data_IF_155023213850
#
_entry.id   IF_155023213850
#
_cell.length_a   1.000
_cell.length_b   1.000
_cell.length_c   1.000
_cell.angle_alpha   90.00
_cell.angle_beta   90.00
_cell.angle_gamma   90.00
#
_symmetry.space_group_name_H-M   'P 1'
#
loop_
_entity.id
_entity.type
_entity.pdbx_description
1 polymer ?
#
# COMPACT_ATOMS: atom_id res chain seq x y z
N UNK A 1 -21.46 1.94 -43.28
CA UNK A 1 -20.67 2.92 -44.11
C UNK A 1 -19.66 3.87 -43.08
N UNK A 2 -19.92 5.14 -42.26
CA UNK A 2 -19.59 5.50 -41.48
C UNK A 2 -18.33 4.50 -40.18
N UNK A 3 -18.79 3.31 -40.11
CA UNK A 3 -17.56 2.72 -39.23
C UNK A 3 -16.56 2.27 -39.82
N UNK A 4 -16.42 1.94 -41.08
CA UNK A 4 -15.26 1.50 -41.85
C UNK A 4 -14.25 3.08 -42.37
N UNK A 5 -15.29 4.12 -42.88
CA UNK A 5 -14.15 5.36 -42.85
C UNK A 5 -13.44 5.88 -41.35
N UNK A 6 -14.01 5.50 -40.42
CA UNK A 6 -13.84 5.96 -39.15
C UNK A 6 -12.68 4.92 -38.25
N UNK A 7 -12.11 3.32 -39.27
CA UNK A 7 -11.30 2.37 -38.66
C UNK A 7 -10.35 2.62 -39.72
N UNK A 8 -10.90 3.11 -41.20
CA UNK A 8 -9.31 3.54 -41.81
C UNK A 8 -8.46 4.70 -41.34
N UNK A 9 -9.48 5.61 -41.14
CA UNK A 9 -8.64 7.07 -40.74
C UNK A 9 -7.75 6.63 -39.21
N UNK A 10 -8.52 5.44 -38.21
CA UNK A 10 -7.94 5.47 -37.26
C UNK A 10 -6.44 4.37 -37.44
N UNK A 11 -6.62 3.71 -38.51
CA UNK A 11 -5.15 2.91 -39.00
C UNK A 11 -4.17 3.82 -39.84
N UNK A 12 -4.77 4.37 -40.16
CA UNK A 12 -4.04 5.90 -41.01
C UNK A 12 -2.82 6.68 -39.87
N UNK A 13 -3.63 6.82 -38.70
CA UNK A 13 -3.51 7.38 -37.76
C UNK A 13 -2.10 6.70 -37.07
N UNK A 14 -2.63 5.45 -36.65
CA UNK A 14 -1.84 4.52 -36.09
C UNK A 14 -0.54 4.47 -36.73
N UNK A 15 -0.20 4.30 -38.16
CA UNK A 15 0.88 3.54 -39.06
C UNK A 15 1.67 4.76 -39.15
N UNK A 16 1.23 6.08 -38.90
CA UNK A 16 2.05 7.60 -38.92
C UNK A 16 2.24 7.55 -37.64
N UNK A 17 2.01 7.08 -36.76
CA UNK A 17 2.56 6.88 -35.23
C UNK A 17 3.67 6.28 -35.13
N UNK A 18 3.59 5.09 -35.74
CA UNK A 18 4.59 4.09 -35.58
C UNK A 18 5.60 4.23 -36.43
N UNK A 19 5.39 5.19 -37.44
CA UNK A 19 6.66 5.51 -38.46
C UNK A 19 7.88 6.70 -37.68
N UNK A 20 6.95 7.21 -36.96
CA UNK A 20 7.72 7.84 -35.88
C UNK A 20 8.08 7.70 -34.72
N UNK A 21 7.60 6.53 -33.95
CA UNK A 21 8.41 5.76 -32.48
C UNK A 21 9.54 5.08 -33.13
N UNK A 22 10.28 5.43 -31.89
CA UNK A 22 11.71 4.54 -32.15
C UNK A 22 11.26 3.09 -32.06
N UNK A 23 12.36 2.31 -32.35
CA UNK A 23 12.88 1.19 -32.78
C UNK A 23 12.57 0.16 -31.35
N UNK A 24 11.66 -0.56 -31.54
CA UNK A 24 11.37 -1.61 -29.95
C UNK A 24 12.18 -1.56 -29.05
N UNK A 25 13.76 -1.93 -29.32
CA UNK A 25 14.91 -2.47 -28.70
C UNK A 25 15.39 -0.72 -27.97
N UNK A 26 15.24 0.18 -28.52
CA UNK A 26 15.52 1.94 -28.22
C UNK A 26 14.69 2.10 -27.32
N UNK A 27 12.94 2.01 -27.75
CA UNK A 27 11.69 1.97 -26.59
C UNK A 27 12.22 1.79 -25.31
N UNK A 28 12.87 0.02 -25.26
CA UNK A 28 12.61 -0.72 -23.98
C UNK A 28 13.50 -0.11 -23.65
N UNK A 29 15.13 -0.18 -24.01
CA UNK A 29 16.10 0.41 -23.80
C UNK A 29 15.42 2.09 -22.96
N UNK A 30 15.08 2.99 -23.38
CA UNK A 30 14.71 4.08 -22.92
C UNK A 30 13.91 4.06 -21.69
N UNK A 31 12.69 3.29 -21.76
CA UNK A 31 12.03 3.46 -20.50
C UNK A 31 12.31 2.73 -19.93
N UNK A 32 13.91 1.29 -19.40
CA UNK A 32 14.30 0.80 -18.52
C UNK A 32 15.22 2.00 -17.82
N UNK A 33 15.87 3.21 -18.68
CA UNK A 33 16.72 4.05 -17.93
C UNK A 33 15.86 4.93 -17.47
N UNK A 34 14.98 5.24 -17.72
CA UNK A 34 13.94 6.00 -17.39
C UNK A 34 13.24 5.69 -15.75
N UNK A 35 13.17 4.80 -15.86
CA UNK A 35 12.42 3.93 -14.84
C UNK A 35 13.35 3.53 -13.84
N UNK A 36 15.00 3.39 -13.88
CA UNK A 36 16.08 3.18 -13.26
C UNK A 36 16.65 5.35 -12.54
N UNK A 37 16.13 5.71 -13.30
CA UNK A 37 16.27 7.41 -12.81
C UNK A 37 15.26 7.51 -11.92
N UNK A 38 14.15 7.50 -12.18
CA UNK A 38 12.86 7.94 -11.38
C UNK A 38 13.31 7.05 -10.22
N UNK A 39 13.60 5.39 -10.08
CA UNK A 39 13.70 4.81 -8.94
C UNK A 39 15.00 5.16 -8.19
N UNK A 40 15.90 5.52 -8.89
CA UNK A 40 17.44 6.28 -8.24
C UNK A 40 16.83 7.98 -7.45
N UNK A 41 15.68 8.14 -7.87
CA UNK A 41 15.70 9.96 -7.66
C UNK A 41 14.68 9.49 -6.05
N UNK A 42 13.80 8.61 -6.19
CA UNK A 42 12.18 8.14 -5.21
C UNK A 42 13.08 7.75 -3.99
N UNK A 43 14.12 6.71 -3.79
CA UNK A 43 14.69 5.67 -3.46
C UNK A 43 15.11 5.88 -1.81
N UNK A 44 15.74 6.86 -1.97
CA UNK A 44 16.49 7.69 -0.69
C UNK A 44 15.56 8.18 0.02
N UNK A 45 14.18 8.38 -0.33
CA UNK A 45 13.31 9.15 0.51
C UNK A 45 12.51 8.07 1.21
N UNK A 46 12.09 7.07 0.24
CA UNK A 46 11.35 5.78 0.59
C UNK A 46 12.51 5.58 2.13
N UNK A 47 13.77 5.22 1.50
CA UNK A 47 13.94 4.71 2.27
C UNK A 47 14.18 5.28 3.91
N UNK A 48 14.63 6.60 3.95
CA UNK A 48 14.91 7.96 4.77
C UNK A 48 13.14 7.45 5.91
N UNK A 49 12.65 7.43 5.03
CA UNK A 49 10.66 7.49 5.95
C UNK A 49 10.75 6.36 6.42
N UNK A 50 11.00 5.44 5.54
CA UNK A 50 10.83 3.99 6.13
C UNK A 50 11.29 3.58 7.42
N UNK A 51 12.72 4.41 7.54
CA UNK A 51 13.79 3.95 8.54
C UNK A 51 13.56 4.44 9.62
N UNK A 52 12.91 6.24 9.53
CA UNK A 52 12.53 7.18 10.02
C UNK A 52 11.33 6.03 11.25
N UNK A 53 10.26 5.55 10.40
CA UNK A 53 9.17 5.22 10.71
C UNK A 53 9.49 3.79 11.86
N UNK A 54 10.50 3.24 11.66
CA UNK A 54 10.96 1.75 12.17
C UNK A 54 11.67 2.15 13.63
N UNK A 55 12.25 3.80 13.72
CA UNK A 55 12.39 3.86 14.70
C UNK A 55 11.71 4.29 15.78
N UNK A 56 10.62 5.03 15.35
CA UNK A 56 9.29 5.57 15.92
C UNK A 56 8.14 4.23 16.66
N UNK A 57 8.54 3.25 15.45
CA UNK A 57 7.79 1.69 15.94
C UNK A 57 8.25 0.55 16.80
N UNK A 58 9.47 0.66 16.84
CA UNK A 58 10.40 -0.07 17.75
C UNK A 58 10.68 0.71 19.33
N UNK A 59 11.35 2.68 19.04
CA UNK A 59 11.74 2.71 20.23
C UNK A 59 10.98 3.70 20.77
N UNK A 60 9.89 3.68 20.63
CA UNK A 60 8.47 4.44 20.71
C UNK A 60 7.32 4.03 21.17
N UNK A 61 6.62 4.90 22.35
CA UNK A 61 5.34 4.08 22.71
C UNK A 61 4.29 4.56 21.33
N UNK A 62 4.55 5.65 20.55
CA UNK A 62 3.64 6.27 19.41
C UNK A 62 2.65 5.14 19.22
N UNK A 63 3.69 4.29 18.33
CA UNK A 63 2.76 3.11 18.04
C UNK A 63 1.75 2.31 18.76
N UNK A 64 1.82 1.98 19.85
CA UNK A 64 1.21 1.70 20.71
C UNK A 64 -0.10 2.64 21.44
N UNK A 65 0.19 4.04 21.55
CA UNK A 65 -1.41 4.85 21.71
C UNK A 65 -1.87 5.02 20.18
N UNK A 66 -1.30 4.86 19.13
CA UNK A 66 -1.90 4.79 17.90
C UNK A 66 -2.67 3.22 17.68
N UNK A 67 -2.45 2.09 17.98
CA UNK A 67 -3.25 0.92 18.17
C UNK A 67 -4.40 1.30 19.01
N UNK A 68 -4.55 2.06 19.93
CA UNK A 68 -5.64 2.19 20.47
C UNK A 68 -7.39 2.59 19.57
N UNK A 69 -6.81 3.28 18.49
CA UNK A 69 -7.63 4.04 17.42
C UNK A 69 -8.33 2.59 16.87
N UNK A 70 -7.54 1.35 16.49
CA UNK A 70 -8.14 0.54 16.38
C UNK A 70 -8.94 -0.66 17.57
N UNK A 71 -8.54 -0.74 18.63
CA UNK A 71 -9.48 -1.47 19.53
C UNK A 71 -10.89 -1.23 19.71
N UNK A 72 -11.64 -0.34 19.18
CA UNK A 72 -13.39 -0.73 19.35
C UNK A 72 -13.44 -1.36 18.26
N UNK A 73 -12.77 -1.64 17.05
CA UNK A 73 -13.35 -2.53 15.91
C UNK A 73 -13.05 -3.76 16.00
N UNK A 74 -11.77 -4.18 17.05
CA UNK A 74 -11.07 -5.23 17.08
C UNK A 74 -11.72 -6.00 18.59
N UNK A 75 -12.41 -5.10 19.48
CA UNK A 75 -12.71 -5.49 20.87
C UNK A 75 -14.20 -6.00 21.01
N UNK A 76 -15.08 -5.92 19.43
CA UNK A 76 -16.16 -6.44 19.42
C UNK A 76 -15.98 -8.41 19.03
N UNK A 77 -15.24 -8.46 18.95
CA UNK A 77 -14.68 -9.77 18.74
C UNK A 77 -14.03 -10.88 19.19
N UNK A 78 -14.44 -11.93 19.83
CA UNK A 78 -13.47 -12.85 20.24
C UNK A 78 -12.00 -13.71 20.03
N UNK A 79 -11.33 -12.51 19.40
CA UNK A 79 -10.01 -13.13 18.62
C UNK A 79 -9.25 -12.91 19.50
N UNK A 80 -8.27 -13.98 19.58
CA UNK A 80 -7.44 -13.87 20.31
C UNK A 80 -5.85 -12.61 20.35
N UNK A 81 -4.83 -12.53 21.01
CA UNK A 81 -3.73 -11.28 21.00
C UNK A 81 -4.14 -10.33 20.39
N UNK A 82 -5.64 -9.39 20.66
CA UNK A 82 -6.45 -8.13 20.46
C UNK A 82 -5.61 -7.28 20.34
N UNK A 83 -4.27 -6.98 21.73
CA UNK A 83 -3.57 -5.99 21.82
C UNK A 83 -2.50 -5.80 20.66
N UNK A 84 -2.23 -7.54 20.41
CA UNK A 84 -0.85 -7.34 19.27
C UNK A 84 -1.49 -6.92 17.93
N UNK A 85 -3.03 -7.37 18.15
CA UNK A 85 -3.35 -7.11 16.46
C UNK A 85 -3.80 -5.82 16.27
N UNK A 86 -4.34 -4.88 17.83
CA UNK A 86 -4.14 -3.19 17.55
C UNK A 86 -3.04 -2.90 16.98
N UNK A 87 -1.72 -2.90 17.88
CA UNK A 87 -0.79 -2.35 17.35
C UNK A 87 -0.20 -2.77 16.03
N UNK A 88 -0.29 -3.64 15.69
CA UNK A 88 0.02 -4.45 13.60
C UNK A 88 -0.90 -3.89 13.30
N UNK A 89 -2.15 -3.82 13.45
CA UNK A 89 -2.88 -2.94 12.39
C UNK A 89 -2.45 -1.32 12.23
N UNK A 90 -1.66 -0.24 13.54
CA UNK A 90 -1.17 0.70 13.31
C UNK A 90 -0.43 1.02 13.16
N UNK A 91 0.79 -0.48 13.05
CA UNK A 91 2.27 0.23 12.46
C UNK A 91 2.05 -0.65 10.74
N UNK A 92 1.10 -0.67 10.08
CA UNK A 92 1.06 -0.73 9.04
C UNK A 92 1.21 0.67 8.04
N UNK A 93 0.85 1.51 8.47
CA UNK A 93 1.14 3.21 8.83
C UNK A 93 2.62 3.42 8.42
N UNK A 94 2.86 2.54 8.46
CA UNK A 94 5.14 2.69 8.55
C UNK A 94 4.93 1.84 7.24
N UNK A 95 5.05 0.61 6.98
CA UNK A 95 5.63 -0.36 6.63
C UNK A 95 4.44 -1.31 6.45
N UNK A 96 4.38 -2.27 5.30
CA UNK A 96 3.68 -3.44 5.19
C UNK A 96 3.75 -4.55 5.45
N UNK A 97 5.23 -4.86 6.01
CA UNK A 97 5.95 -6.11 6.49
C UNK A 97 5.90 -6.47 7.79
N UNK A 98 5.98 -4.84 8.29
CA UNK A 98 6.09 -4.81 9.96
C UNK A 98 5.43 -5.48 10.74
N UNK A 99 3.74 -4.74 10.32
CA UNK A 99 2.61 -5.82 10.98
C UNK A 99 2.49 -7.37 11.33
N UNK A 100 3.38 -8.13 9.36
CA UNK A 100 3.87 -9.64 9.94
C UNK A 100 4.79 -10.18 10.94
N UNK A 101 5.57 -9.11 11.34
CA UNK A 101 7.12 -9.49 12.18
C UNK A 101 6.17 -9.35 13.92
N UNK A 102 5.33 -8.68 13.81
CA UNK A 102 4.65 -8.54 15.34
C UNK A 102 3.86 -9.80 15.53
N UNK A 103 3.61 -9.95 14.55
CA UNK A 103 2.10 -11.56 14.99
C UNK A 103 3.14 -12.64 14.89
N UNK A 104 4.46 -12.54 14.73
CA UNK A 104 5.12 -14.27 14.54
C UNK A 104 4.85 -15.34 15.60
N UNK A 105 4.50 -14.45 16.75
CA UNK A 105 4.25 -15.35 17.81
C UNK A 105 2.80 -15.70 18.42
N UNK A 106 2.00 -14.76 17.42
CA UNK A 106 0.53 -14.87 18.07
C UNK A 106 -0.65 -16.35 17.28
N UNK A 107 -1.50 -16.07 17.69
CA UNK A 107 -2.59 -17.58 17.33
C UNK A 107 -2.70 -16.95 15.91
N UNK A 108 -3.08 -18.46 15.07
CA UNK A 108 -2.96 -18.39 13.50
C UNK A 108 -4.15 -17.52 13.31
N UNK A 109 -5.41 -17.00 14.00
CA UNK A 109 -6.04 -16.39 13.43
C UNK A 109 -6.11 -14.82 13.56
N UNK A 110 -4.89 -14.43 14.49
CA UNK A 110 -4.17 -13.56 14.81
C UNK A 110 -3.21 -12.84 13.03
N UNK A 111 -2.77 -14.10 12.70
CA UNK A 111 -1.38 -14.08 12.10
C UNK A 111 -2.64 -13.79 10.50
N UNK A 112 -3.39 -14.27 10.19
CA UNK A 112 -4.52 -14.26 9.20
C UNK A 112 -4.92 -12.76 9.44
N UNK A 113 -5.28 -12.55 10.15
CA UNK A 113 -6.05 -11.01 9.88
C UNK A 113 -4.72 -10.20 9.67
N UNK A 114 -3.67 -10.59 10.26
CA UNK A 114 -2.55 -9.62 10.27
C UNK A 114 -2.00 -9.48 8.80
N UNK A 115 -1.61 -10.72 8.32
CA UNK A 115 -1.67 -10.73 7.00
C UNK A 115 -2.57 -10.07 5.97
N UNK A 116 -3.74 -10.16 6.12
CA UNK A 116 -4.66 -9.45 5.21
C UNK A 116 -4.41 -8.09 5.26
N UNK A 117 -4.80 -7.62 6.74
CA UNK A 117 -4.79 -5.79 6.95
C UNK A 117 -3.03 -5.57 6.24
N UNK A 118 -1.91 -6.25 6.05
CA UNK A 118 -1.02 -5.72 5.65
C UNK A 118 -1.15 -5.36 4.27
N UNK A 119 -1.82 -6.16 3.94
CA UNK A 119 -2.04 -5.87 2.24
C UNK A 119 -2.98 -5.55 1.94
N UNK A 120 -3.94 -5.13 2.61
CA UNK A 120 -5.38 -4.06 2.34
C UNK A 120 -5.31 -3.00 2.58
N UNK A 121 -3.95 -2.16 3.80
CA UNK A 121 -3.66 -1.35 4.07
C UNK A 121 -3.64 0.17 2.78
N UNK A 122 -3.25 -0.76 1.22
CA UNK A 122 -2.27 0.07 0.83
C UNK A 122 -1.82 0.99 0.54
N UNK A 123 -2.25 2.18 2.08
CA UNK A 123 -1.95 3.71 1.89
C UNK A 123 -0.65 3.13 3.06
N UNK A 124 0.77 3.32 2.95
CA UNK A 124 2.11 3.22 3.69
C UNK A 124 2.99 4.17 3.63
N UNK A 125 3.65 4.78 4.54
CA UNK A 125 4.81 6.33 4.74
C UNK A 125 5.85 5.69 3.56
N UNK A 126 6.16 5.10 4.24
CA UNK A 126 7.37 4.35 3.53
C UNK A 126 7.44 4.22 1.67
N UNK A 127 6.64 3.87 1.00
CA UNK A 127 6.73 4.06 -0.60
C UNK A 127 5.27 5.10 -1.16
N UNK A 128 4.28 4.70 -0.67
CA UNK A 128 3.28 5.02 -1.58
C UNK A 128 2.38 6.18 -1.11
N UNK A 129 3.18 7.44 -0.08
CA UNK A 129 3.02 8.49 0.15
C UNK A 129 3.76 9.38 -0.90
N UNK A 130 5.05 9.15 -0.95
CA UNK A 130 6.19 9.78 -1.40
C UNK A 130 6.26 9.84 -2.95
N UNK A 131 5.48 8.32 -3.34
CA UNK A 131 5.26 8.14 -4.78
C UNK A 131 4.21 9.25 -5.19
N UNK A 132 3.14 9.29 -4.38
CA UNK A 132 2.21 10.53 -4.66
C UNK A 132 2.38 11.51 -4.75
N UNK A 133 3.07 12.27 -3.87
CA UNK A 133 3.70 13.40 -3.85
C UNK A 133 4.93 14.20 -4.74
N UNK A 134 5.36 13.04 -5.92
CA UNK A 134 6.34 13.44 -6.64
C UNK A 134 5.10 13.33 -8.04
N UNK A 135 4.35 12.78 -8.00
CA UNK A 135 3.12 13.54 -8.78
C UNK A 135 2.47 14.50 -8.91
N UNK A 136 2.12 14.92 -10.35
CA UNK A 136 1.28 16.12 -10.24
C UNK A 136 0.00 15.99 -9.63
N UNK A 137 -0.67 15.03 -9.02
CA UNK A 137 -1.32 14.60 -8.12
C UNK A 137 -1.02 15.51 -6.79
N UNK A 138 -2.41 16.39 -6.60
CA UNK A 138 -2.24 17.08 -5.68
C UNK A 138 -3.08 16.61 -4.08
N UNK A 139 -2.96 15.64 -3.51
CA UNK A 139 -3.50 15.12 -2.41
C UNK A 139 -2.67 15.59 -1.14
N UNK A 140 -3.66 16.42 -0.35
CA UNK A 140 -2.81 16.33 0.64
C UNK A 140 -2.77 15.28 1.65
N UNK A 141 -1.09 14.91 2.40
CA UNK A 141 -1.33 14.10 3.31
C UNK A 141 -2.25 13.64 3.93
N UNK A 142 -3.15 14.32 4.78
CA UNK A 142 -4.13 14.42 5.98
C UNK A 142 -5.39 13.24 5.50
N UNK A 143 -5.42 13.35 3.72
CA UNK A 143 -6.19 12.60 3.74
C UNK A 143 -5.89 11.20 3.12
N UNK A 144 -4.72 10.81 2.80
CA UNK A 144 -4.11 9.94 3.10
C UNK A 144 -4.35 8.97 3.91
N UNK A 145 -3.78 9.61 5.43
CA UNK A 145 -3.73 8.93 6.21
C UNK A 145 -5.18 8.99 6.84
N UNK A 146 -6.41 9.51 6.75
CA UNK A 146 -8.08 8.88 6.52
C UNK A 146 -8.48 7.54 5.85
N UNK A 147 -7.52 7.75 4.42
CA UNK A 147 -7.65 6.92 3.96
C UNK A 147 -7.36 5.71 4.78
N UNK A 148 -6.10 5.34 4.71
CA UNK A 148 -5.51 4.29 6.05
C UNK A 148 -6.10 4.20 6.74
N UNK A 149 -6.74 4.45 7.64
CA UNK A 149 -6.93 4.48 8.73
C UNK A 149 -8.68 3.69 8.36
N UNK A 150 -9.83 4.40 7.68
CA UNK A 150 -10.77 3.45 6.94
C UNK A 150 -10.41 2.20 6.42
N UNK A 151 -9.10 2.26 5.63
CA UNK A 151 -9.05 0.53 5.06
C UNK A 151 -8.78 -0.49 5.89
N UNK A 152 -7.87 -0.25 6.79
CA UNK A 152 -7.86 -0.61 8.16
C UNK A 152 -8.67 -1.26 9.01
N UNK A 153 -9.52 -0.14 9.21
CA UNK A 153 -11.07 -0.22 9.78
C UNK A 153 -11.87 -1.38 9.41
N UNK A 154 -11.98 -1.20 8.09
CA UNK A 154 -12.63 -2.17 7.18
C UNK A 154 -12.39 -3.50 6.98
N UNK A 155 -10.89 -3.66 7.21
CA UNK A 155 -10.27 -4.43 6.84
C UNK A 155 -10.51 -5.72 8.00
N UNK A 156 -10.25 -5.06 9.38
CA UNK A 156 -10.49 -5.24 10.52
C UNK A 156 -11.97 -6.39 10.47
N UNK A 157 -12.75 -5.32 10.54
CA UNK A 157 -14.12 -6.08 10.58
C UNK A 157 -14.53 -6.98 9.22
N UNK A 158 -13.82 -6.69 8.75
CA UNK A 158 -14.10 -8.15 7.31
C UNK A 158 -13.29 -9.35 7.63
N UNK A 159 -12.31 -9.15 8.06
CA UNK A 159 -11.28 -10.22 7.94
C UNK A 159 -11.17 -11.12 9.41
N UNK A 160 -11.67 -10.30 10.69
CA UNK A 160 -11.65 -10.73 11.88
C UNK A 160 -12.52 -11.92 12.17
N UNK A 161 -13.87 -11.80 11.70
CA UNK A 161 -15.10 -12.70 11.55
C UNK A 161 -14.77 -13.98 10.36
N UNK A 162 -14.03 -13.93 9.39
CA UNK A 162 -13.43 -15.15 8.00
C UNK A 162 -12.58 -15.22 9.05
N UNK A 163 -10.99 -15.33 9.67
CA UNK A 163 -10.53 -15.29 10.62
C UNK A 163 -11.30 -16.55 11.44
N UNK A 164 -12.15 -16.27 12.18
CA UNK A 164 -12.59 -16.51 13.29
C UNK A 164 -13.77 -18.14 12.96
N UNK A 165 -14.08 -17.62 11.38
CA UNK A 165 -14.97 -18.75 11.09
C UNK A 165 -13.72 -19.76 10.71
N UNK A 166 -12.53 -19.38 9.88
CA UNK A 166 -11.12 -20.94 9.65
C UNK A 166 -10.78 -21.09 10.61
N UNK A 167 -10.36 -20.78 11.46
CA UNK A 167 -9.40 -20.88 12.82
C UNK A 167 -10.28 -20.87 13.85
N UNK A 168 -11.22 -20.42 14.19
CA UNK A 168 -12.38 -20.26 15.50
C UNK A 168 -12.97 -21.63 16.14
#
# INVERSE_FOLDING_TARGET
MLLKEQTETAYAEAMKQNALTPSLVKNVWDNLKDGLEMTVGILPSILSIGFLGLIVANYTPFIDWLGYIFYPFIYIFPIADQAVLAKASAISIVEMFLPSLLVTKAAMSTKFVVGVVSVSAIIFFSALVPCILATEIKIPVWKLIIIWFLRVALSLLITIPVALLIFG
#
